data_IF_259120761986
#
_entry.id   IF_259120761986
#
_cell.length_a   1.000
_cell.length_b   1.000
_cell.length_c   1.000
_cell.angle_alpha   90.00
_cell.angle_beta   90.00
_cell.angle_gamma   90.00
#
_symmetry.space_group_name_H-M   'P 1'
#
loop_
_entity.id
_entity.type
_entity.pdbx_description
1 polymer ?
#
# COMPACT_ATOMS: atom_id res chain seq x y z
N UNK A 1 9.78 61.19 29.24
CA UNK A 1 10.64 60.68 29.27
C UNK A 1 10.68 59.52 29.24
N UNK A 2 10.85 58.82 28.17
CA UNK A 2 11.79 57.24 28.03
C UNK A 2 10.90 56.25 28.47
N UNK A 3 10.88 54.88 28.01
CA UNK A 3 10.85 54.52 26.98
C UNK A 3 9.82 52.86 26.81
N UNK A 4 9.41 52.71 25.79
CA UNK A 4 8.77 51.45 25.69
C UNK A 4 9.52 50.23 24.96
N UNK A 5 10.02 49.23 25.74
CA UNK A 5 10.71 47.88 24.74
C UNK A 5 9.82 47.41 24.41
N UNK A 6 9.77 46.87 23.45
CA UNK A 6 8.94 45.99 22.38
C UNK A 6 10.58 44.71 22.67
N UNK A 7 9.69 43.85 23.38
CA UNK A 7 10.73 42.34 23.00
C UNK A 7 10.64 41.37 22.20
N UNK A 8 11.31 41.30 21.52
CA UNK A 8 11.19 40.93 19.84
C UNK A 8 10.46 39.20 20.87
N UNK A 9 9.69 38.57 19.27
CA UNK A 9 9.59 36.99 19.14
C UNK A 9 10.74 36.01 18.56
N UNK A 10 11.49 35.36 19.95
CA UNK A 10 12.65 34.27 19.30
C UNK A 10 11.95 33.15 18.41
N UNK A 11 11.80 33.35 16.96
CA UNK A 11 10.58 32.42 16.00
C UNK A 11 11.92 31.22 15.65
N UNK A 12 12.09 30.08 16.75
CA UNK A 12 12.80 28.85 16.36
C UNK A 12 11.99 28.65 14.81
N UNK A 13 12.86 28.62 14.08
CA UNK A 13 12.91 27.99 12.78
C UNK A 13 13.34 26.26 13.57
N UNK A 14 12.03 25.37 13.78
CA UNK A 14 12.60 24.18 13.92
C UNK A 14 12.82 23.42 12.41
N UNK A 15 14.09 22.96 11.97
CA UNK A 15 14.17 22.26 10.93
C UNK A 15 13.73 20.89 10.83
N UNK A 16 12.36 20.79 10.37
CA UNK A 16 11.60 19.48 10.23
C UNK A 16 12.57 19.06 9.27
N UNK A 17 13.44 18.10 9.39
CA UNK A 17 14.37 17.23 8.55
C UNK A 17 13.47 15.99 7.87
N UNK A 18 12.93 16.33 7.02
CA UNK A 18 12.03 14.95 6.59
C UNK A 18 12.87 14.08 5.95
N UNK A 19 12.48 13.21 6.59
CA UNK A 19 13.11 11.97 6.28
C UNK A 19 12.53 11.40 4.98
N UNK A 20 13.19 11.27 4.30
CA UNK A 20 12.67 10.79 2.88
C UNK A 20 12.71 8.87 3.14
N UNK A 21 11.71 8.38 3.93
CA UNK A 21 11.43 6.85 3.81
C UNK A 21 11.27 6.46 2.44
N UNK A 22 12.60 6.19 2.30
CA UNK A 22 12.33 4.75 1.18
C UNK A 22 11.25 3.72 1.15
N UNK A 23 10.65 3.69 1.04
CA UNK A 23 9.55 3.10 0.47
C UNK A 23 9.70 1.63 0.77
N UNK A 24 9.53 0.46 1.08
CA UNK A 24 10.34 -0.33 1.30
C UNK A 24 9.20 -1.20 0.00
N UNK A 25 9.85 -1.46 -0.98
CA UNK A 25 9.12 -2.23 -2.24
C UNK A 25 8.67 -3.68 -1.30
N UNK A 26 7.93 -3.96 -0.71
CA UNK A 26 7.78 -5.03 -0.33
C UNK A 26 6.21 -5.01 0.37
N UNK A 27 5.66 -6.30 -0.49
CA UNK A 27 3.81 -6.26 0.29
C UNK A 27 3.96 -7.48 1.19
N UNK A 28 3.10 -7.65 2.32
CA UNK A 28 3.53 -8.90 3.23
C UNK A 28 1.74 -9.67 2.94
N UNK A 29 1.37 -10.83 2.12
CA UNK A 29 0.41 -11.40 2.54
C UNK A 29 0.51 -13.39 3.22
N UNK A 30 -0.68 -13.29 3.65
CA UNK A 30 -0.57 -15.00 3.86
C UNK A 30 0.63 -15.37 4.80
N UNK A 31 1.69 -14.18 5.34
CA UNK A 31 2.61 -14.32 5.61
C UNK A 31 3.70 -14.59 5.33
N UNK A 32 3.69 -14.34 3.43
CA UNK A 32 5.00 -14.26 2.93
C UNK A 32 5.01 -12.22 2.25
N UNK A 33 6.59 -12.55 2.17
CA UNK A 33 6.85 -11.16 1.51
C UNK A 33 7.25 -11.32 0.27
N UNK A 34 6.46 -10.30 -0.70
CA UNK A 34 6.23 -10.43 -2.30
C UNK A 34 6.97 -9.13 -2.26
N UNK A 35 8.01 -8.96 -3.84
CA UNK A 35 8.57 -8.21 -4.61
C UNK A 35 8.45 -8.11 -5.67
N UNK A 36 7.76 -6.73 -6.29
CA UNK A 36 7.48 -6.74 -7.72
C UNK A 36 8.76 -7.48 -8.68
N UNK A 37 8.29 -8.65 -9.24
CA UNK A 37 8.89 -9.35 -10.30
C UNK A 37 8.83 -8.46 -11.24
N UNK A 38 10.33 -7.66 -11.42
CA UNK A 38 11.05 -7.13 -12.62
C UNK A 38 11.13 -7.55 -13.52
N UNK A 39 10.24 -7.21 -14.75
CA UNK A 39 10.41 -8.57 -16.37
C UNK A 39 12.01 -8.36 -16.62
N UNK A 40 12.83 -9.19 -16.77
CA UNK A 40 13.94 -9.35 -16.78
C UNK A 40 14.47 -8.47 -18.11
N UNK A 41 15.29 -7.72 -17.93
CA UNK A 41 15.73 -6.59 -18.53
C UNK A 41 15.86 -7.49 -20.52
N UNK A 42 15.14 -7.06 -21.26
CA UNK A 42 14.68 -7.47 -22.97
C UNK A 42 15.33 -6.15 -22.86
N UNK A 43 16.26 -6.15 -23.77
CA UNK A 43 17.21 -4.91 -24.80
C UNK A 43 16.42 -3.86 -24.86
N UNK A 44 16.81 -2.60 -24.93
CA UNK A 44 16.38 -1.34 -25.28
C UNK A 44 15.74 -0.94 -26.58
N UNK A 45 14.54 -2.32 -26.92
CA UNK A 45 13.59 -1.99 -28.05
C UNK A 45 13.14 -0.68 -28.58
N UNK A 46 13.46 0.34 -29.28
CA UNK A 46 13.65 1.81 -29.02
C UNK A 46 11.70 2.11 -29.58
N UNK A 47 10.44 1.35 -28.82
CA UNK A 47 9.18 1.57 -29.04
C UNK A 47 8.13 1.55 -27.91
N UNK A 48 7.95 1.97 -27.18
CA UNK A 48 6.71 2.35 -26.38
C UNK A 48 7.22 1.63 -24.65
N UNK A 49 8.02 2.42 -23.88
CA UNK A 49 8.59 2.16 -22.35
C UNK A 49 7.37 2.37 -21.45
N UNK A 50 6.62 1.27 -21.27
CA UNK A 50 5.76 1.12 -20.55
C UNK A 50 6.27 1.66 -18.96
N UNK A 51 6.82 2.92 -19.10
CA UNK A 51 7.22 3.14 -17.79
C UNK A 51 6.74 2.43 -16.63
N UNK A 52 7.07 1.35 -16.39
CA UNK A 52 6.96 0.76 -14.79
C UNK A 52 6.50 1.87 -13.68
N UNK A 53 5.71 2.27 -13.31
CA UNK A 53 5.51 3.47 -12.45
C UNK A 53 6.00 2.30 -10.52
N UNK A 54 6.78 2.95 -10.39
CA UNK A 54 7.21 2.72 -8.69
C UNK A 54 5.87 2.28 -8.09
N UNK A 55 5.52 1.00 -7.26
CA UNK A 55 4.07 1.09 -6.47
C UNK A 55 3.93 -0.53 -6.98
N UNK A 56 2.42 -0.51 -5.78
CA UNK A 56 1.96 -1.99 -6.52
C UNK A 56 0.83 -1.96 -6.80
N UNK A 57 0.88 -1.96 -8.15
CA UNK A 57 -0.56 -1.88 -8.61
C UNK A 57 -1.47 -2.99 -9.33
N UNK A 58 -2.33 -3.24 -8.69
CA UNK A 58 -3.34 -4.80 -9.59
C UNK A 58 -2.82 -5.02 -11.20
N UNK A 59 -2.79 -6.68 -11.31
CA UNK A 59 -2.12 -7.63 -12.32
C UNK A 59 -1.10 -7.50 -12.46
N UNK A 60 0.12 -6.81 -11.64
CA UNK A 60 1.45 -6.90 -11.73
C UNK A 60 2.22 -8.81 -11.07
N UNK A 61 2.82 -9.07 -11.15
CA UNK A 61 3.90 -10.12 -10.68
C UNK A 61 4.66 -9.78 -9.97
N UNK A 62 4.30 -10.29 -8.49
CA UNK A 62 5.29 -10.81 -7.20
C UNK A 62 5.68 -11.86 -7.01
N UNK A 63 6.95 -11.57 -6.54
CA UNK A 63 7.72 -13.23 -6.08
C UNK A 63 8.19 -12.98 -4.62
N UNK A 64 7.75 -13.86 -4.12
CA UNK A 64 8.68 -14.69 -2.77
C UNK A 64 10.21 -15.01 -3.53
N UNK A 65 11.05 -14.41 -3.17
CA UNK A 65 12.61 -14.90 -3.61
C UNK A 65 12.82 -16.49 -3.00
N UNK A 66 12.70 -15.87 -1.35
CA UNK A 66 12.84 -17.37 -1.03
C UNK A 66 12.31 -18.77 -1.45
N UNK A 67 11.43 -18.59 -1.53
CA UNK A 67 10.38 -20.04 -2.10
C UNK A 67 10.56 -19.92 -3.35
N UNK A 68 11.15 -19.04 -4.31
CA UNK A 68 10.51 -18.94 -5.38
C UNK A 68 8.83 -19.06 -5.91
N UNK A 69 8.33 -18.47 -4.80
CA UNK A 69 6.60 -18.69 -5.49
C UNK A 69 6.50 -17.34 -6.05
N UNK A 70 5.83 -17.42 -7.25
CA UNK A 70 5.10 -16.26 -8.00
C UNK A 70 3.59 -16.14 -7.83
N UNK A 71 3.09 -14.83 -7.61
CA UNK A 71 2.06 -14.46 -7.52
C UNK A 71 1.65 -13.05 -8.25
N UNK A 72 0.41 -12.48 -7.99
CA UNK A 72 -0.23 -11.93 -9.09
C UNK A 72 -1.05 -10.65 -8.22
N UNK A 73 -0.83 -9.55 -7.63
CA UNK A 73 -1.85 -8.75 -7.27
C UNK A 73 -2.94 -9.01 -7.73
N UNK A 74 -4.10 -8.66 -7.17
CA UNK A 74 -5.46 -8.94 -7.46
C UNK A 74 -6.43 -7.55 -7.62
N UNK A 75 -5.78 -6.58 -7.30
CA UNK A 75 -6.16 -5.12 -6.86
C UNK A 75 -6.86 -5.16 -5.38
N UNK A 76 -7.18 -6.37 -4.22
CA UNK A 76 -8.31 -6.30 -3.53
C UNK A 76 -6.92 -5.91 -2.10
N UNK A 77 -7.82 -4.88 -1.80
CA UNK A 77 -7.10 -4.97 0.11
C UNK A 77 -8.16 -5.65 0.79
N UNK A 78 -8.23 -7.10 1.65
CA UNK A 78 -8.82 -7.36 2.67
C UNK A 78 -8.59 -6.71 4.08
N UNK A 79 -9.67 -5.96 5.05
CA UNK A 79 -9.31 -5.67 5.86
C UNK A 79 -10.22 -6.65 7.05
N UNK A 80 -9.79 -6.70 8.44
CA UNK A 80 -10.33 -6.75 9.36
C UNK A 80 -10.74 -5.71 10.66
N UNK A 81 -11.67 -5.26 10.73
CA UNK A 81 -12.64 -4.03 11.35
C UNK A 81 -12.55 -4.69 13.27
N UNK A 82 -13.28 -3.87 13.79
CA UNK A 82 -13.28 -4.05 15.37
C UNK A 82 -15.10 -4.38 15.71
N UNK A 83 -15.70 -3.62 14.48
CA UNK A 83 -16.95 -3.75 14.33
C UNK A 83 -17.07 -4.79 13.19
N UNK A 84 -18.42 -5.85 13.72
CA UNK A 84 -18.54 -6.93 12.52
C UNK A 84 -19.38 -6.35 11.32
N UNK A 85 -20.05 -5.81 11.53
CA UNK A 85 -21.43 -5.28 10.81
C UNK A 85 -21.20 -4.17 10.21
N UNK A 86 -20.33 -3.53 10.77
CA UNK A 86 -20.51 -1.94 9.51
C UNK A 86 -19.04 -1.30 9.50
N UNK A 87 -18.84 -0.53 8.46
CA UNK A 87 -17.95 0.17 8.24
C UNK A 87 -18.45 1.66 8.10
N UNK A 88 -17.51 2.68 8.88
CA UNK A 88 -18.10 4.09 9.20
C UNK A 88 -17.21 4.75 8.02
N UNK A 89 -16.43 4.39 7.21
CA UNK A 89 -15.61 5.16 6.40
C UNK A 89 -15.84 4.48 5.07
N UNK A 90 -15.71 4.85 3.96
CA UNK A 90 -16.21 4.90 2.30
C UNK A 90 -14.69 5.17 2.00
N UNK A 91 -14.11 4.89 0.48
CA UNK A 91 -13.78 5.21 -0.28
C UNK A 91 -13.88 5.29 -1.68
N UNK A 92 -14.00 6.19 -2.18
CA UNK A 92 -14.62 6.73 -3.33
C UNK A 92 -14.20 5.87 -4.72
N UNK A 93 -12.82 5.27 -4.75
CA UNK A 93 -12.14 4.84 -5.34
C UNK A 93 -11.89 3.08 -5.27
N UNK A 94 -12.70 2.72 -4.34
CA UNK A 94 -13.14 1.15 -3.81
C UNK A 94 -14.60 0.72 -4.36
N UNK A 95 -14.59 -0.60 -4.29
CA UNK A 95 -15.63 -1.43 -4.48
C UNK A 95 -15.87 -2.26 -3.02
N UNK A 96 -16.52 -1.60 -2.42
CA UNK A 96 -16.48 -2.36 -0.66
C UNK A 96 -17.38 -3.61 -0.59
N UNK A 97 -16.82 -4.42 -0.32
CA UNK A 97 -17.77 -5.79 -0.06
C UNK A 97 -17.97 -6.43 1.11
N UNK A 98 -18.68 -7.25 1.88
CA UNK A 98 -18.70 -7.96 3.05
C UNK A 98 -18.47 -9.35 3.44
N UNK A 99 -17.70 -9.88 3.86
CA UNK A 99 -16.91 -10.75 3.20
C UNK A 99 -17.71 -11.61 4.73
N UNK A 100 -17.92 -10.44 6.16
CA UNK A 100 -18.31 -11.83 7.27
C UNK A 100 -17.26 -11.61 8.40
N UNK A 101 -18.09 -11.39 9.43
CA UNK A 101 -16.95 -11.71 10.41
C UNK A 101 -16.13 -10.32 11.01
N UNK A 102 -16.37 -9.59 10.69
CA UNK A 102 -15.49 -8.33 10.79
C UNK A 102 -14.20 -8.09 9.54
N UNK A 103 -13.98 -8.73 8.30
CA UNK A 103 -13.68 -8.96 7.16
C UNK A 103 -14.64 -8.08 6.19
N UNK A 104 -13.72 -7.86 5.58
CA UNK A 104 -14.05 -7.11 3.90
C UNK A 104 -13.55 -6.90 3.44
N UNK A 105 -13.85 -6.75 1.60
CA UNK A 105 -12.80 -6.66 0.63
C UNK A 105 -13.20 -5.20 0.39
N UNK A 106 -11.79 -4.92 -0.26
CA UNK A 106 -11.82 -3.57 -1.09
C UNK A 106 -11.28 -3.44 -2.32
N UNK A 107 -12.37 -3.66 -3.44
CA UNK A 107 -11.06 -3.74 -4.86
C UNK A 107 -11.10 -2.34 -5.17
N UNK A 108 -10.46 -2.36 -5.53
CA UNK A 108 -9.84 -1.08 -6.46
C UNK A 108 -8.98 -1.13 -7.74
N UNK A 109 -9.47 -0.26 -8.65
CA UNK A 109 -8.74 -0.08 -9.95
C UNK A 109 -7.49 -0.54 -10.25
N UNK A 110 -7.27 -0.91 -11.40
CA UNK A 110 -5.75 -0.97 -11.48
C UNK A 110 -4.85 0.18 -11.56
N UNK A 111 -4.89 1.63 -12.09
CA UNK A 111 -4.25 2.48 -11.76
C UNK A 111 -3.90 3.08 -10.28
N UNK A 112 -4.68 2.30 -9.48
CA UNK A 112 -4.45 3.07 -7.97
C UNK A 112 -3.31 2.00 -7.19
N UNK A 113 -2.69 2.95 -6.94
CA UNK A 113 -1.35 2.16 -6.14
C UNK A 113 -1.72 1.87 -4.42
N UNK A 114 -1.19 0.44 -4.63
CA UNK A 114 -1.96 -0.23 -3.44
C UNK A 114 -1.33 0.16 -2.11
N UNK A 115 -0.28 -0.17 -1.79
CA UNK A 115 0.36 0.18 -0.47
C UNK A 115 0.15 1.46 0.01
N UNK A 116 -0.37 2.48 -0.79
CA UNK A 116 -1.23 3.94 -0.30
C UNK A 116 -2.51 3.74 0.14
N UNK A 117 -3.14 3.25 -0.08
CA UNK A 117 -4.56 2.49 0.09
C UNK A 117 -4.22 2.12 1.38
N UNK A 118 -3.35 0.64 1.48
CA UNK A 118 -3.51 0.15 2.85
C UNK A 118 -2.96 1.19 3.72
N UNK A 119 -1.86 1.82 3.81
CA UNK A 119 -1.47 2.66 4.44
C UNK A 119 -3.07 3.81 5.31
N UNK A 120 -3.18 3.78 4.22
CA UNK A 120 -4.86 4.91 4.68
C UNK A 120 -5.57 3.76 5.40
N UNK A 121 -5.92 2.88 5.25
CA UNK A 121 -6.40 1.95 5.70
C UNK A 121 -6.76 1.85 7.43
N UNK A 122 -5.13 1.86 6.93
CA UNK A 122 -4.20 1.16 8.86
C UNK A 122 -4.49 2.24 9.90
N UNK A 123 -4.51 3.87 9.17
CA UNK A 123 -4.89 4.68 10.12
C UNK A 123 -6.27 5.10 10.33
N UNK A 124 -7.06 4.09 10.03
CA UNK A 124 -8.72 4.77 10.17
C UNK A 124 -8.82 3.59 11.20
N UNK A 125 -9.57 4.23 12.23
CA UNK A 125 -9.98 3.66 14.10
C UNK A 125 -10.52 2.28 14.11
N UNK A 126 -11.43 1.87 13.18
CA UNK A 126 -12.16 0.89 13.61
C UNK A 126 -11.08 -0.36 12.64
N UNK A 127 -10.01 0.02 11.44
CA UNK A 127 -9.12 -0.90 11.01
C UNK A 127 -8.22 -1.06 11.97
N UNK A 128 -8.38 -2.77 12.43
CA UNK A 128 -7.32 -3.61 12.91
C UNK A 128 -6.28 -4.32 12.22
N UNK A 129 -6.52 -4.36 10.85
CA UNK A 129 -5.66 -5.04 10.44
C UNK A 129 -5.96 -4.58 8.69
N UNK A 130 -4.82 -4.32 8.05
CA UNK A 130 -5.51 -4.57 5.89
C UNK A 130 -4.06 -4.89 5.79
N UNK A 131 -4.23 -5.77 4.64
CA UNK A 131 -3.58 -6.81 3.78
C UNK A 131 -3.96 -7.09 2.36
N UNK A 132 -2.86 -6.39 1.60
CA UNK A 132 -3.10 -6.34 0.42
C UNK A 132 -3.41 -7.92 -0.66
N UNK A 133 -4.41 -8.55 -1.32
CA UNK A 133 -4.08 -9.76 -1.84
C UNK A 133 -3.34 -9.83 -2.85
N UNK A 134 -2.63 -11.19 -2.30
CA UNK A 134 -1.60 -12.09 -3.52
C UNK A 134 -2.33 -12.85 -3.47
N UNK A 135 -2.65 -13.47 -5.20
CA UNK A 135 -3.19 -14.77 -5.67
C UNK A 135 -2.12 -15.48 -6.29
N UNK A 136 -1.46 -16.12 -5.14
CA UNK A 136 0.28 -17.29 -5.38
C UNK A 136 -0.58 -18.44 -5.93
N UNK A 137 0.42 -18.79 -7.19
CA UNK A 137 0.21 -19.95 -7.85
C UNK A 137 0.96 -20.78 -6.32
N UNK A 138 0.07 -20.99 -5.64
CA UNK A 138 1.10 -22.77 -4.72
C UNK A 138 0.51 -23.96 -5.62
N UNK A 139 0.80 -24.20 -6.49
CA UNK A 139 1.53 -25.57 -7.52
C UNK A 139 2.00 -26.35 -6.10
N UNK A 140 1.38 -26.89 -4.99
CA UNK A 140 1.56 -27.75 -3.79
C UNK A 140 1.42 -29.48 -5.19
N UNK A 141 2.90 -29.69 -4.90
CA UNK A 141 2.86 -31.01 -5.48
C UNK A 141 2.18 -32.01 -4.41
N UNK A 142 1.08 -32.98 -4.68
CA UNK A 142 0.53 -33.46 -3.87
C UNK A 142 1.09 -35.25 -4.05
#
# INVERSE_FOLDING_TARGET
MNKLKVLAAAVCLSGLSMSAFASQDVVVSKGFSYKVKSSGSAEPNNNIQSRQQPGFFAGQLVINEPLALEGKLTGSVIIKTADHDTLSFSDPDASIMRVGGGFWLLKYPPNVELLSKKAWLEEQAEVLNAEIEVQANLNIPN
#
